data_IF_196625925830
#
_entry.id   IF_196625925830
#
_cell.length_a   1.000
_cell.length_b   1.000
_cell.length_c   1.000
_cell.angle_alpha   90.00
_cell.angle_beta   90.00
_cell.angle_gamma   90.00
#
_symmetry.space_group_name_H-M   'P 1'
#
loop_
_entity.id
_entity.type
_entity.pdbx_description
1 polymer ?
2 non-polymer ?
3 non-polymer ?
4 non-polymer ?
5 water ?
#
# COMPACT_ATOMS: atom_id res chain seq x y z
N UNK A 1 -13.51 -2.78 -24.81
CA UNK A 1 -13.97 -4.13 -24.34
C UNK A 1 -15.23 -4.02 -23.49
N UNK A 2 -15.86 -5.16 -23.24
CA UNK A 2 -17.09 -5.23 -22.47
C UNK A 2 -16.83 -4.77 -21.05
N UNK A 3 -15.68 -5.15 -20.49
CA UNK A 3 -15.34 -4.77 -19.12
C UNK A 3 -15.07 -3.27 -18.99
N UNK A 4 -14.41 -2.68 -19.99
CA UNK A 4 -14.12 -1.25 -19.97
C UNK A 4 -15.41 -0.47 -20.07
N UNK A 5 -16.28 -0.87 -21.00
CA UNK A 5 -17.58 -0.22 -21.20
C UNK A 5 -18.41 -0.22 -19.93
N UNK A 6 -18.47 -1.36 -19.25
CA UNK A 6 -19.23 -1.48 -18.02
C UNK A 6 -18.73 -0.55 -16.94
N UNK A 7 -17.41 -0.49 -16.79
CA UNK A 7 -16.79 0.36 -15.78
C UNK A 7 -17.05 1.84 -16.06
N UNK A 8 -16.77 2.26 -17.30
CA UNK A 8 -16.95 3.66 -17.68
C UNK A 8 -18.41 4.12 -17.62
N UNK A 9 -19.35 3.21 -17.84
CA UNK A 9 -20.76 3.59 -17.82
C UNK A 9 -21.44 3.40 -16.46
N UNK A 10 -20.76 2.71 -15.54
CA UNK A 10 -21.32 2.47 -14.21
C UNK A 10 -21.41 3.76 -13.41
N UNK A 11 -22.31 3.80 -12.44
CA UNK A 11 -22.43 4.99 -11.60
C UNK A 11 -21.48 4.83 -10.43
N UNK A 12 -20.66 5.84 -10.19
CA UNK A 12 -19.70 5.81 -9.09
C UNK A 12 -20.31 6.35 -7.79
N UNK A 13 -20.63 5.45 -6.85
CA UNK A 13 -21.22 5.86 -5.58
C UNK A 13 -20.33 6.86 -4.85
N UNK A 14 -20.86 7.48 -3.80
CA UNK A 14 -20.11 8.47 -3.04
C UNK A 14 -19.08 7.77 -2.17
N UNK A 15 -18.09 8.53 -1.72
CA UNK A 15 -17.04 8.00 -0.88
C UNK A 15 -17.71 7.51 0.39
N UNK A 16 -18.66 8.30 0.89
CA UNK A 16 -19.35 7.94 2.10
C UNK A 16 -20.07 6.61 1.93
N UNK A 17 -20.66 6.40 0.76
CA UNK A 17 -21.38 5.18 0.46
C UNK A 17 -20.44 3.99 0.35
N UNK A 18 -19.24 4.23 -0.17
CA UNK A 18 -18.25 3.18 -0.34
C UNK A 18 -17.44 2.99 0.94
N UNK A 19 -17.66 3.87 1.93
CA UNK A 19 -16.98 3.79 3.21
C UNK A 19 -15.46 3.66 3.09
N UNK A 20 -14.88 4.35 2.10
CA UNK A 20 -13.44 4.29 1.88
C UNK A 20 -12.70 5.34 2.67
N UNK A 21 -13.41 6.05 3.54
CA UNK A 21 -12.74 7.07 4.34
C UNK A 21 -12.32 6.50 5.68
N UNK A 22 -12.96 5.41 6.11
CA UNK A 22 -12.58 4.83 7.39
C UNK A 22 -11.45 3.81 7.34
N UNK A 23 -10.51 3.97 8.27
CA UNK A 23 -9.35 3.11 8.39
C UNK A 23 -9.74 1.64 8.63
N UNK A 24 -10.99 1.41 9.00
CA UNK A 24 -11.50 0.06 9.26
C UNK A 24 -12.08 -0.62 8.02
N UNK A 25 -11.97 0.06 6.88
CA UNK A 25 -12.48 -0.43 5.60
C UNK A 25 -12.00 -1.85 5.30
N UNK A 26 -12.84 -2.62 4.61
CA UNK A 26 -12.48 -3.98 4.19
C UNK A 26 -13.07 -4.22 2.80
N UNK A 27 -12.29 -4.87 1.95
CA UNK A 27 -12.70 -5.14 0.59
C UNK A 27 -13.29 -6.53 0.43
N UNK A 28 -13.10 -7.37 1.42
CA UNK A 28 -13.56 -8.75 1.33
C UNK A 28 -14.85 -9.01 0.58
N UNK A 29 -15.92 -8.31 0.93
CA UNK A 29 -17.21 -8.53 0.28
C UNK A 29 -17.50 -7.70 -0.97
N UNK A 30 -16.48 -7.02 -1.52
CA UNK A 30 -16.67 -6.22 -2.72
C UNK A 30 -16.24 -6.97 -3.98
N UNK A 31 -16.95 -6.78 -5.08
CA UNK A 31 -16.59 -7.44 -6.34
C UNK A 31 -15.46 -6.64 -6.98
N UNK A 32 -14.84 -7.21 -8.01
CA UNK A 32 -13.77 -6.51 -8.72
C UNK A 32 -14.25 -5.17 -9.26
N UNK A 33 -15.49 -5.13 -9.74
CA UNK A 33 -16.06 -3.89 -10.27
C UNK A 33 -16.17 -2.83 -9.16
N UNK A 34 -16.67 -3.23 -8.00
CA UNK A 34 -16.84 -2.30 -6.90
C UNK A 34 -15.50 -1.67 -6.46
N UNK A 35 -14.41 -2.44 -6.55
CA UNK A 35 -13.12 -1.91 -6.14
C UNK A 35 -12.68 -0.85 -7.10
N UNK A 36 -12.86 -1.12 -8.39
CA UNK A 36 -12.47 -0.15 -9.41
C UNK A 36 -13.29 1.12 -9.21
N UNK A 37 -14.57 0.95 -8.94
CA UNK A 37 -15.42 2.11 -8.72
C UNK A 37 -14.84 2.89 -7.55
N UNK A 38 -14.48 2.19 -6.47
CA UNK A 38 -13.91 2.86 -5.30
C UNK A 38 -12.67 3.63 -5.72
N UNK A 39 -11.84 2.98 -6.55
CA UNK A 39 -10.61 3.60 -7.03
C UNK A 39 -10.90 4.89 -7.75
N UNK A 40 -11.92 4.89 -8.60
CA UNK A 40 -12.30 6.07 -9.35
C UNK A 40 -12.72 7.17 -8.39
N UNK A 41 -13.53 6.79 -7.40
CA UNK A 41 -14.00 7.73 -6.39
C UNK A 41 -12.83 8.36 -5.65
N UNK A 42 -11.74 7.59 -5.50
CA UNK A 42 -10.56 8.09 -4.82
C UNK A 42 -9.88 9.18 -5.66
N UNK A 43 -9.70 8.92 -6.95
CA UNK A 43 -9.08 9.90 -7.81
C UNK A 43 -9.98 11.12 -7.87
N UNK A 44 -11.29 10.89 -7.82
CA UNK A 44 -12.25 11.97 -7.88
C UNK A 44 -12.21 12.88 -6.65
N UNK A 45 -12.54 12.32 -5.50
CA UNK A 45 -12.57 13.08 -4.26
C UNK A 45 -11.28 13.75 -3.80
N UNK A 46 -10.15 13.37 -4.40
CA UNK A 46 -8.88 14.00 -4.06
C UNK A 46 -8.66 15.12 -5.07
N UNK A 47 -9.71 15.36 -5.87
CA UNK A 47 -9.71 16.40 -6.90
C UNK A 47 -8.66 16.22 -7.97
N UNK A 48 -8.14 15.01 -8.10
CA UNK A 48 -7.13 14.73 -9.11
C UNK A 48 -7.76 14.68 -10.50
N UNK A 49 -8.99 14.18 -10.57
CA UNK A 49 -9.67 14.08 -11.86
C UNK A 49 -9.82 15.43 -12.57
N UNK A 50 -10.34 16.43 -11.87
CA UNK A 50 -10.52 17.73 -12.50
C UNK A 50 -9.29 18.63 -12.48
N UNK A 51 -8.49 18.56 -11.42
CA UNK A 51 -7.30 19.39 -11.33
C UNK A 51 -6.26 19.03 -12.38
N UNK A 52 -6.35 17.80 -12.90
CA UNK A 52 -5.41 17.34 -13.89
C UNK A 52 -6.10 16.90 -15.17
N UNK A 53 -7.35 17.32 -15.31
CA UNK A 53 -8.15 17.04 -16.49
C UNK A 53 -8.04 15.60 -16.98
N UNK A 54 -8.46 14.66 -16.15
CA UNK A 54 -8.38 13.27 -16.54
C UNK A 54 -9.65 12.90 -17.28
N UNK A 55 -9.48 12.19 -18.40
CA UNK A 55 -10.61 11.74 -19.21
C UNK A 55 -11.12 10.49 -18.54
N UNK A 56 -12.41 10.49 -18.17
CA UNK A 56 -13.03 9.36 -17.51
C UNK A 56 -12.69 8.00 -18.15
N UNK A 57 -12.82 7.89 -19.47
CA UNK A 57 -12.54 6.61 -20.13
C UNK A 57 -11.10 6.18 -19.96
N UNK A 58 -10.17 7.14 -20.00
CA UNK A 58 -8.74 6.82 -19.85
C UNK A 58 -8.41 6.38 -18.43
N UNK A 59 -9.08 6.96 -17.45
CA UNK A 59 -8.84 6.61 -16.05
C UNK A 59 -9.29 5.17 -15.83
N UNK A 60 -10.45 4.83 -16.39
CA UNK A 60 -11.02 3.48 -16.26
C UNK A 60 -10.13 2.42 -16.91
N UNK A 61 -9.60 2.75 -18.09
CA UNK A 61 -8.72 1.84 -18.81
C UNK A 61 -7.46 1.61 -17.97
N UNK A 62 -6.87 2.70 -17.47
CA UNK A 62 -5.68 2.61 -16.65
C UNK A 62 -5.93 1.73 -15.42
N UNK A 63 -7.02 2.00 -14.69
CA UNK A 63 -7.37 1.21 -13.51
C UNK A 63 -7.47 -0.26 -13.88
N UNK A 64 -8.03 -0.56 -15.04
CA UNK A 64 -8.16 -1.94 -15.46
C UNK A 64 -6.81 -2.51 -15.83
N UNK A 65 -5.96 -1.70 -16.44
CA UNK A 65 -4.63 -2.15 -16.83
C UNK A 65 -3.82 -2.47 -15.57
N UNK A 66 -3.91 -1.62 -14.56
CA UNK A 66 -3.19 -1.84 -13.31
C UNK A 66 -3.69 -3.09 -12.59
N UNK A 67 -5.00 -3.24 -12.47
CA UNK A 67 -5.58 -4.40 -11.82
C UNK A 67 -5.19 -5.69 -12.57
N UNK A 68 -5.11 -5.60 -13.89
CA UNK A 68 -4.76 -6.75 -14.72
C UNK A 68 -3.35 -7.24 -14.43
N UNK A 69 -2.38 -6.33 -14.38
CA UNK A 69 -0.99 -6.69 -14.14
C UNK A 69 -0.69 -7.26 -12.76
N UNK A 70 -1.73 -7.60 -12.02
CA UNK A 70 -1.54 -8.23 -10.73
C UNK A 70 -1.98 -9.67 -10.95
N UNK A 71 -1.28 -10.61 -10.34
CA UNK A 71 -1.63 -12.03 -10.50
C UNK A 71 -2.51 -12.49 -9.36
N UNK A 72 -3.73 -12.90 -9.68
CA UNK A 72 -4.66 -13.36 -8.66
C UNK A 72 -4.19 -14.63 -7.94
N UNK A 73 -3.48 -15.50 -8.67
CA UNK A 73 -3.00 -16.75 -8.07
C UNK A 73 -2.00 -16.53 -6.95
N UNK A 74 -1.47 -15.31 -6.85
CA UNK A 74 -0.54 -14.96 -5.78
C UNK A 74 -1.40 -14.61 -4.55
N UNK A 75 -1.31 -15.45 -3.53
CA UNK A 75 -2.11 -15.29 -2.32
C UNK A 75 -2.35 -13.89 -1.78
N UNK A 76 -1.27 -13.23 -1.35
CA UNK A 76 -1.39 -11.91 -0.75
C UNK A 76 -1.08 -10.71 -1.65
N UNK A 77 0.10 -10.69 -2.26
CA UNK A 77 0.50 -9.58 -3.11
C UNK A 77 -0.19 -9.56 -4.47
N UNK A 78 -1.44 -9.10 -4.47
CA UNK A 78 -2.24 -9.01 -5.69
C UNK A 78 -3.02 -7.71 -5.72
N UNK A 79 -3.97 -7.58 -6.64
CA UNK A 79 -4.77 -6.36 -6.77
C UNK A 79 -5.40 -5.86 -5.45
N UNK A 80 -6.01 -6.77 -4.69
CA UNK A 80 -6.64 -6.40 -3.44
C UNK A 80 -5.64 -5.76 -2.48
N UNK A 81 -4.40 -6.23 -2.49
CA UNK A 81 -3.38 -5.65 -1.62
C UNK A 81 -3.13 -4.22 -2.08
N UNK A 82 -2.89 -4.05 -3.38
CA UNK A 82 -2.62 -2.74 -3.95
C UNK A 82 -3.78 -1.77 -3.73
N UNK A 83 -5.00 -2.30 -3.85
CA UNK A 83 -6.23 -1.52 -3.69
C UNK A 83 -6.37 -1.05 -2.24
N UNK A 84 -6.05 -1.93 -1.30
CA UNK A 84 -6.16 -1.60 0.11
C UNK A 84 -5.06 -0.62 0.52
N UNK A 85 -3.90 -0.76 -0.07
CA UNK A 85 -2.80 0.12 0.24
C UNK A 85 -3.20 1.52 -0.21
N UNK A 86 -3.89 1.60 -1.35
CA UNK A 86 -4.34 2.87 -1.90
C UNK A 86 -5.51 3.42 -1.06
N UNK A 87 -6.39 2.54 -0.60
CA UNK A 87 -7.53 2.98 0.20
C UNK A 87 -7.06 3.57 1.54
N UNK A 88 -5.96 3.05 2.05
CA UNK A 88 -5.43 3.54 3.32
C UNK A 88 -4.84 4.91 3.08
N UNK A 89 -4.22 5.08 1.92
CA UNK A 89 -3.64 6.35 1.54
C UNK A 89 -4.74 7.39 1.56
N UNK A 90 -5.86 7.06 0.90
CA UNK A 90 -7.03 7.94 0.81
C UNK A 90 -7.55 8.30 2.19
N UNK A 91 -7.80 7.27 3.01
CA UNK A 91 -8.29 7.46 4.36
C UNK A 91 -7.34 8.37 5.15
N UNK A 92 -6.05 8.06 5.14
CA UNK A 92 -5.05 8.88 5.84
C UNK A 92 -5.11 10.32 5.35
N UNK A 93 -5.22 10.48 4.04
CA UNK A 93 -5.31 11.79 3.42
C UNK A 93 -6.54 12.55 3.89
N UNK A 94 -7.67 11.85 3.91
CA UNK A 94 -8.94 12.44 4.29
C UNK A 94 -9.20 12.38 5.79
N UNK A 95 -9.58 11.20 6.27
CA UNK A 95 -9.86 11.02 7.70
C UNK A 95 -8.67 11.38 8.58
N UNK A 96 -7.46 11.11 8.07
CA UNK A 96 -6.24 11.40 8.80
C UNK A 96 -5.74 12.82 8.64
N UNK A 97 -6.46 13.62 7.86
CA UNK A 97 -6.10 15.01 7.62
C UNK A 97 -4.64 15.16 7.21
N UNK A 98 -4.20 14.37 6.23
CA UNK A 98 -2.81 14.45 5.77
C UNK A 98 -2.81 15.25 4.48
N UNK A 99 -4.00 15.45 3.93
CA UNK A 99 -4.15 16.15 2.67
C UNK A 99 -3.68 17.59 2.64
N UNK A 100 -4.00 18.35 3.68
CA UNK A 100 -3.61 19.74 3.72
C UNK A 100 -2.10 19.87 3.82
N UNK A 101 -1.44 18.78 4.15
CA UNK A 101 0.01 18.79 4.31
C UNK A 101 0.78 18.63 3.00
N UNK A 102 0.14 18.04 2.00
CA UNK A 102 0.81 17.77 0.71
C UNK A 102 0.28 18.56 -0.48
N UNK A 103 1.06 18.54 -1.56
CA UNK A 103 0.67 19.24 -2.78
C UNK A 103 -0.09 18.25 -3.66
N UNK A 104 -0.93 18.76 -4.55
CA UNK A 104 -1.70 17.91 -5.45
C UNK A 104 -0.81 16.95 -6.24
N UNK A 105 0.38 17.41 -6.62
CA UNK A 105 1.29 16.55 -7.38
C UNK A 105 1.82 15.42 -6.51
N UNK A 106 2.06 15.71 -5.23
CA UNK A 106 2.55 14.69 -4.31
C UNK A 106 1.45 13.67 -4.08
N UNK A 107 0.23 14.17 -3.93
CA UNK A 107 -0.93 13.32 -3.72
C UNK A 107 -1.20 12.45 -4.95
N UNK A 108 -1.19 13.07 -6.11
CA UNK A 108 -1.39 12.38 -7.38
C UNK A 108 -0.42 11.22 -7.51
N UNK A 109 0.84 11.50 -7.20
CA UNK A 109 1.90 10.49 -7.29
C UNK A 109 1.71 9.37 -6.27
N UNK A 110 1.40 9.75 -5.03
CA UNK A 110 1.18 8.78 -3.97
C UNK A 110 0.04 7.83 -4.28
N UNK A 111 -1.08 8.35 -4.81
CA UNK A 111 -2.22 7.50 -5.13
C UNK A 111 -1.80 6.50 -6.19
N UNK A 112 -1.14 7.01 -7.22
CA UNK A 112 -0.66 6.17 -8.30
C UNK A 112 0.36 5.15 -7.78
N UNK A 113 1.31 5.60 -6.96
CA UNK A 113 2.32 4.71 -6.41
C UNK A 113 1.64 3.60 -5.61
N UNK A 114 0.68 3.99 -4.77
CA UNK A 114 -0.06 3.04 -3.94
C UNK A 114 -0.71 1.92 -4.77
N UNK A 115 -1.35 2.29 -5.88
CA UNK A 115 -2.02 1.31 -6.74
C UNK A 115 -1.07 0.42 -7.52
N UNK A 116 0.09 0.95 -7.88
CA UNK A 116 1.05 0.18 -8.67
C UNK A 116 2.32 -0.25 -7.96
N UNK A 117 2.39 -0.07 -6.65
CA UNK A 117 3.59 -0.42 -5.88
C UNK A 117 4.07 -1.88 -5.89
N UNK A 118 3.19 -2.82 -6.25
CA UNK A 118 3.59 -4.23 -6.28
C UNK A 118 3.26 -4.89 -7.61
N UNK A 119 3.14 -4.10 -8.67
CA UNK A 119 2.80 -4.62 -9.98
C UNK A 119 3.63 -5.83 -10.45
N UNK A 120 2.92 -6.88 -10.84
CA UNK A 120 3.51 -8.11 -11.34
C UNK A 120 4.32 -8.88 -10.30
N UNK A 121 3.94 -8.77 -9.04
CA UNK A 121 4.62 -9.50 -7.98
C UNK A 121 4.44 -10.99 -8.30
N UNK A 122 5.47 -11.79 -8.02
CA UNK A 122 5.43 -13.21 -8.33
C UNK A 122 5.38 -14.10 -7.10
N UNK A 123 5.24 -13.50 -5.93
CA UNK A 123 5.17 -14.29 -4.73
C UNK A 123 6.51 -14.64 -4.12
N UNK A 124 7.55 -13.97 -4.59
CA UNK A 124 8.90 -14.19 -4.07
C UNK A 124 9.20 -13.03 -3.11
N UNK A 125 9.22 -13.34 -1.81
CA UNK A 125 9.42 -12.35 -0.75
C UNK A 125 10.78 -12.45 -0.06
N UNK A 126 11.07 -11.48 0.80
CA UNK A 126 12.34 -11.45 1.52
C UNK A 126 12.22 -11.73 3.01
N UNK A 127 13.21 -11.25 3.76
CA UNK A 127 13.24 -11.43 5.20
C UNK A 127 13.26 -10.08 5.91
N UNK A 128 14.23 -9.23 5.57
CA UNK A 128 14.34 -7.89 6.15
C UNK A 128 14.93 -6.88 5.17
N UNK A 140 21.53 -5.14 2.34
CA UNK A 140 20.62 -4.43 1.46
C UNK A 140 20.55 -5.14 0.09
N UNK A 141 19.33 -5.47 -0.34
CA UNK A 141 19.12 -6.15 -1.63
C UNK A 141 19.02 -5.20 -2.83
N UNK A 142 19.09 -3.90 -2.56
CA UNK A 142 19.01 -2.89 -3.60
C UNK A 142 17.67 -2.78 -4.30
N UNK A 143 16.59 -3.02 -3.55
CA UNK A 143 15.22 -2.91 -4.03
C UNK A 143 14.92 -3.47 -5.41
N UNK A 144 15.59 -4.57 -5.77
CA UNK A 144 15.39 -5.16 -7.10
C UNK A 144 13.91 -5.37 -7.44
N UNK A 145 13.17 -5.97 -6.52
CA UNK A 145 11.76 -6.26 -6.70
C UNK A 145 10.97 -4.98 -7.01
N UNK A 146 11.20 -3.96 -6.20
CA UNK A 146 10.55 -2.66 -6.30
C UNK A 146 10.86 -1.97 -7.63
N UNK A 147 12.06 -2.20 -8.14
CA UNK A 147 12.45 -1.61 -9.41
C UNK A 147 11.58 -2.18 -10.53
N UNK A 148 11.27 -3.47 -10.46
CA UNK A 148 10.43 -4.09 -11.47
C UNK A 148 9.01 -3.53 -11.38
N UNK A 149 8.55 -3.32 -10.14
CA UNK A 149 7.22 -2.77 -9.93
C UNK A 149 7.11 -1.38 -10.57
N UNK A 150 8.19 -0.61 -10.53
CA UNK A 150 8.13 0.71 -11.13
C UNK A 150 8.12 0.62 -12.64
N UNK A 151 9.00 -0.19 -13.22
CA UNK A 151 9.03 -0.34 -14.67
C UNK A 151 7.64 -0.70 -15.16
N UNK A 152 7.00 -1.60 -14.43
CA UNK A 152 5.65 -2.07 -14.76
C UNK A 152 4.64 -0.92 -14.68
N UNK A 153 4.85 -0.03 -13.71
CA UNK A 153 4.03 1.15 -13.50
C UNK A 153 4.24 2.18 -14.63
N UNK A 154 5.51 2.47 -14.90
CA UNK A 154 5.88 3.42 -15.93
C UNK A 154 5.26 2.98 -17.25
N UNK A 155 5.47 1.71 -17.57
CA UNK A 155 4.95 1.13 -18.79
C UNK A 155 3.44 1.35 -18.91
N UNK A 156 2.69 0.96 -17.88
CA UNK A 156 1.23 1.12 -17.93
C UNK A 156 0.81 2.57 -18.09
N UNK A 157 1.62 3.50 -17.62
CA UNK A 157 1.28 4.92 -17.74
C UNK A 157 1.57 5.44 -19.15
N UNK A 158 2.40 4.71 -19.88
CA UNK A 158 2.74 5.12 -21.24
C UNK A 158 1.85 4.45 -22.28
N UNK A 159 1.33 3.26 -21.98
CA UNK A 159 0.49 2.55 -22.93
C UNK A 159 -0.68 3.41 -23.41
N UNK A 160 -0.92 3.42 -24.73
CA UNK A 160 -2.00 4.20 -25.35
C UNK A 160 -3.35 4.09 -24.67
N UNK A 161 -4.00 5.25 -24.49
CA UNK A 161 -5.30 5.26 -23.85
C UNK A 161 -5.24 5.00 -22.37
N UNK A 162 -4.03 4.88 -21.83
CA UNK A 162 -3.84 4.63 -20.41
C UNK A 162 -3.10 5.79 -19.76
N UNK A 163 -2.71 6.77 -20.58
CA UNK A 163 -1.95 7.92 -20.14
C UNK A 163 -2.76 8.95 -19.34
N UNK A 164 -3.01 8.64 -18.08
CA UNK A 164 -3.76 9.52 -17.19
C UNK A 164 -2.95 10.75 -16.80
N UNK A 165 -1.64 10.71 -17.02
CA UNK A 165 -0.79 11.86 -16.69
C UNK A 165 -0.71 12.88 -17.82
N UNK A 166 -1.52 12.70 -18.85
CA UNK A 166 -1.56 13.64 -19.96
C UNK A 166 -2.29 14.83 -19.39
N UNK A 167 -1.76 16.03 -19.60
CA UNK A 167 -2.42 17.19 -19.05
C UNK A 167 -1.48 17.86 -18.09
N UNK A 168 -0.41 17.15 -17.76
CA UNK A 168 0.62 17.67 -16.88
C UNK A 168 1.66 18.29 -17.78
N UNK A 169 2.19 19.45 -17.41
CA UNK A 169 3.21 20.07 -18.22
C UNK A 169 4.39 19.12 -18.20
N UNK A 170 5.40 19.40 -19.01
CA UNK A 170 6.58 18.56 -19.07
C UNK A 170 7.28 18.47 -17.71
N UNK A 171 7.38 19.61 -17.01
CA UNK A 171 8.04 19.62 -15.71
C UNK A 171 7.21 18.92 -14.65
N UNK A 172 5.89 19.13 -14.66
CA UNK A 172 5.03 18.48 -13.70
C UNK A 172 5.13 16.97 -13.89
N UNK A 173 5.23 16.54 -15.14
CA UNK A 173 5.34 15.12 -15.44
C UNK A 173 6.65 14.58 -14.90
N UNK A 174 7.74 15.28 -15.19
CA UNK A 174 9.06 14.88 -14.74
C UNK A 174 9.10 14.82 -13.21
N UNK A 175 8.40 15.77 -12.58
CA UNK A 175 8.33 15.86 -11.13
C UNK A 175 7.55 14.72 -10.53
N UNK A 176 6.29 14.60 -10.93
CA UNK A 176 5.41 13.55 -10.45
C UNK A 176 6.03 12.16 -10.63
N UNK A 177 6.73 11.95 -11.74
CA UNK A 177 7.37 10.68 -12.02
C UNK A 177 8.41 10.34 -10.97
N UNK A 178 9.20 11.33 -10.58
CA UNK A 178 10.24 11.14 -9.56
C UNK A 178 9.58 10.70 -8.26
N UNK A 179 8.57 11.46 -7.83
CA UNK A 179 7.83 11.15 -6.61
C UNK A 179 7.23 9.73 -6.64
N UNK A 180 6.71 9.34 -7.80
CA UNK A 180 6.13 8.01 -7.97
C UNK A 180 7.22 6.94 -7.81
N UNK A 181 8.33 7.13 -8.51
CA UNK A 181 9.46 6.22 -8.44
C UNK A 181 9.86 6.01 -6.99
N UNK A 182 10.07 7.12 -6.29
CA UNK A 182 10.48 7.12 -4.89
C UNK A 182 9.48 6.45 -3.95
N UNK A 183 8.20 6.75 -4.13
CA UNK A 183 7.16 6.17 -3.30
C UNK A 183 7.13 4.65 -3.46
N UNK A 184 7.20 4.19 -4.70
CA UNK A 184 7.18 2.75 -4.94
C UNK A 184 8.42 2.09 -4.33
N UNK A 185 9.60 2.60 -4.65
CA UNK A 185 10.81 2.03 -4.09
C UNK A 185 10.79 2.08 -2.58
N UNK A 186 10.15 3.11 -2.03
CA UNK A 186 10.05 3.28 -0.59
C UNK A 186 9.40 2.07 0.06
N UNK A 187 8.53 1.39 -0.69
CA UNK A 187 7.82 0.23 -0.16
C UNK A 187 8.74 -0.94 0.08
N UNK A 188 10.04 -0.74 -0.17
CA UNK A 188 11.04 -1.77 0.09
C UNK A 188 11.36 -1.65 1.58
N UNK A 189 11.06 -2.70 2.33
CA UNK A 189 11.28 -2.68 3.76
C UNK A 189 12.75 -2.42 4.14
N UNK A 190 13.68 -2.83 3.27
CA UNK A 190 15.08 -2.61 3.55
C UNK A 190 15.30 -1.10 3.69
N UNK A 191 14.68 -0.34 2.78
CA UNK A 191 14.78 1.12 2.80
C UNK A 191 14.08 1.70 4.01
N UNK A 192 12.96 1.10 4.41
CA UNK A 192 12.24 1.58 5.56
C UNK A 192 13.18 1.51 6.76
N UNK A 193 13.75 0.33 6.99
CA UNK A 193 14.67 0.11 8.12
C UNK A 193 15.82 1.10 8.09
N UNK A 194 16.28 1.44 6.90
CA UNK A 194 17.39 2.38 6.76
C UNK A 194 17.01 3.81 7.13
N UNK A 195 15.85 4.26 6.67
CA UNK A 195 15.42 5.63 6.91
C UNK A 195 14.65 5.99 8.16
N UNK A 196 13.94 5.03 8.74
CA UNK A 196 13.15 5.31 9.93
C UNK A 196 13.95 5.92 11.07
N UNK A 197 15.13 5.38 11.36
CA UNK A 197 15.93 5.94 12.44
C UNK A 197 15.89 7.47 12.46
N UNK A 198 16.26 8.09 11.35
CA UNK A 198 16.28 9.55 11.25
C UNK A 198 14.90 10.13 11.48
N UNK A 199 13.88 9.54 10.87
CA UNK A 199 12.50 9.99 11.00
C UNK A 199 12.06 9.99 12.47
N UNK A 200 12.26 8.87 13.15
CA UNK A 200 11.87 8.75 14.55
C UNK A 200 12.58 9.77 15.43
N UNK A 201 13.85 10.04 15.14
CA UNK A 201 14.63 11.02 15.91
C UNK A 201 14.10 12.44 15.76
N UNK A 202 13.67 12.78 14.55
CA UNK A 202 13.12 14.11 14.28
C UNK A 202 11.81 14.29 15.02
N UNK A 203 11.07 13.19 15.17
CA UNK A 203 9.79 13.21 15.86
C UNK A 203 9.99 13.24 17.37
N UNK A 204 11.04 12.57 17.84
CA UNK A 204 11.32 12.54 19.27
C UNK A 204 11.87 13.86 19.75
N UNK A 205 12.67 14.52 18.92
CA UNK A 205 13.27 15.81 19.26
C UNK A 205 12.31 16.96 18.95
N UNK A 206 11.06 16.62 18.62
CA UNK A 206 10.05 17.61 18.30
C UNK A 206 10.58 18.66 17.32
N UNK A 207 11.33 18.22 16.32
CA UNK A 207 11.90 19.13 15.35
C UNK A 207 11.60 18.70 13.91
N UNK A 208 10.51 17.96 13.75
CA UNK A 208 10.10 17.49 12.44
C UNK A 208 9.52 18.68 11.69
N UNK A 209 9.97 18.89 10.46
CA UNK A 209 9.50 20.02 9.66
C UNK A 209 9.20 19.62 8.21
N UNK A 210 7.91 19.58 7.87
CA UNK A 210 7.52 19.21 6.51
C UNK A 210 7.89 20.27 5.47
N UNK A 211 8.12 21.49 5.94
CA UNK A 211 8.52 22.56 5.05
C UNK A 211 9.88 22.23 4.47
N UNK A 212 10.50 21.19 5.00
CA UNK A 212 11.82 20.77 4.54
C UNK A 212 11.78 19.73 3.43
N UNK A 213 12.37 20.05 2.26
CA UNK A 213 12.40 19.15 1.12
C UNK A 213 12.75 17.70 1.46
N UNK A 214 13.87 17.51 2.15
CA UNK A 214 14.31 16.18 2.53
C UNK A 214 13.38 15.52 3.54
N UNK A 215 12.91 16.30 4.51
CA UNK A 215 11.99 15.76 5.52
C UNK A 215 10.63 15.43 4.90
N UNK A 216 10.36 16.01 3.74
CA UNK A 216 9.11 15.75 3.03
C UNK A 216 9.28 14.40 2.31
N UNK A 217 10.41 14.23 1.65
CA UNK A 217 10.72 13.00 0.95
C UNK A 217 10.71 11.82 1.92
N UNK A 218 11.15 12.09 3.14
CA UNK A 218 11.21 11.08 4.20
C UNK A 218 9.80 10.77 4.68
N UNK A 219 8.97 11.81 4.79
CA UNK A 219 7.61 11.62 5.23
C UNK A 219 6.84 10.79 4.21
N UNK A 220 6.92 11.18 2.95
CA UNK A 220 6.24 10.47 1.88
C UNK A 220 6.65 8.99 1.85
N UNK A 221 7.91 8.72 2.20
CA UNK A 221 8.40 7.35 2.22
C UNK A 221 7.71 6.59 3.35
N UNK A 222 7.79 7.19 4.55
CA UNK A 222 7.20 6.62 5.74
C UNK A 222 5.70 6.38 5.58
N UNK A 223 5.02 7.34 4.94
CA UNK A 223 3.59 7.25 4.70
C UNK A 223 3.27 6.09 3.75
N UNK A 224 4.13 5.91 2.76
CA UNK A 224 3.98 4.85 1.79
C UNK A 224 4.03 3.48 2.50
N UNK A 225 4.98 3.33 3.41
CA UNK A 225 5.13 2.09 4.15
C UNK A 225 3.94 1.82 5.09
N UNK A 226 3.43 2.87 5.72
CA UNK A 226 2.29 2.75 6.63
C UNK A 226 1.06 2.20 5.92
N UNK A 227 0.83 2.68 4.70
CA UNK A 227 -0.31 2.20 3.93
C UNK A 227 -0.04 0.78 3.44
N UNK A 228 1.20 0.53 3.03
CA UNK A 228 1.62 -0.77 2.54
C UNK A 228 1.29 -1.88 3.55
N UNK A 229 1.47 -1.58 4.83
CA UNK A 229 1.22 -2.55 5.90
C UNK A 229 -0.10 -2.35 6.63
N UNK A 230 -0.96 -1.48 6.09
CA UNK A 230 -2.24 -1.16 6.71
C UNK A 230 -3.02 -2.35 7.28
N UNK A 231 -2.83 -3.52 6.70
CA UNK A 231 -3.52 -4.73 7.15
C UNK A 231 -3.23 -5.08 8.61
N UNK A 232 -2.03 -4.74 9.08
CA UNK A 232 -1.62 -5.04 10.45
C UNK A 232 -2.39 -4.17 11.47
N UNK A 233 -3.08 -3.14 10.97
CA UNK A 233 -3.85 -2.22 11.80
C UNK A 233 -5.36 -2.40 11.69
N UNK A 234 -5.78 -3.27 10.78
CA UNK A 234 -7.21 -3.49 10.57
C UNK A 234 -7.86 -4.26 11.71
N UNK A 235 -9.21 -4.26 11.74
CA UNK A 235 -10.02 -4.97 12.75
C UNK A 235 -9.73 -6.47 12.75
N UNK A 236 -9.65 -7.06 13.93
CA UNK A 236 -9.34 -8.47 14.08
C UNK A 236 -9.83 -9.41 12.97
N UNK A 237 -11.14 -9.43 12.69
CA UNK A 237 -11.64 -10.32 11.64
C UNK A 237 -10.80 -10.19 10.38
N UNK A 238 -10.67 -8.96 9.92
CA UNK A 238 -9.91 -8.61 8.72
C UNK A 238 -8.43 -8.97 8.83
N UNK A 239 -7.79 -8.57 9.92
CA UNK A 239 -6.37 -8.87 10.12
C UNK A 239 -6.13 -10.37 10.04
N UNK A 240 -6.90 -11.12 10.81
CA UNK A 240 -6.71 -12.56 10.81
C UNK A 240 -6.86 -13.13 9.42
N UNK A 241 -7.86 -12.64 8.70
CA UNK A 241 -8.15 -13.08 7.36
C UNK A 241 -6.99 -12.81 6.41
N UNK A 242 -6.35 -11.65 6.55
CA UNK A 242 -5.25 -11.31 5.66
C UNK A 242 -3.93 -11.94 6.07
N UNK A 243 -3.75 -12.17 7.37
CA UNK A 243 -2.52 -12.78 7.82
C UNK A 243 -2.42 -14.19 7.21
N UNK A 244 -3.57 -14.81 6.94
CA UNK A 244 -3.57 -16.15 6.36
C UNK A 244 -3.17 -16.13 4.89
N UNK A 245 -3.47 -15.02 4.21
CA UNK A 245 -3.09 -14.85 2.82
C UNK A 245 -1.57 -14.70 2.82
N UNK A 246 -1.07 -13.87 3.73
CA UNK A 246 0.36 -13.63 3.86
C UNK A 246 1.05 -14.94 4.19
N UNK A 247 0.57 -15.64 5.21
CA UNK A 247 1.16 -16.91 5.62
C UNK A 247 1.17 -17.90 4.45
N UNK A 248 0.06 -17.97 3.73
CA UNK A 248 -0.04 -18.85 2.58
C UNK A 248 1.04 -18.53 1.55
N UNK A 249 1.25 -17.25 1.25
CA UNK A 249 2.27 -16.86 0.27
C UNK A 249 3.65 -17.34 0.71
N UNK A 250 4.00 -17.06 1.96
CA UNK A 250 5.29 -17.46 2.50
C UNK A 250 5.54 -18.96 2.42
N UNK A 251 4.58 -19.75 2.93
CA UNK A 251 4.68 -21.21 2.93
C UNK A 251 4.77 -21.74 1.52
N UNK A 252 4.01 -21.12 0.63
CA UNK A 252 4.01 -21.51 -0.78
C UNK A 252 5.39 -21.29 -1.34
N UNK A 253 6.03 -20.19 -0.93
CA UNK A 253 7.37 -19.86 -1.38
C UNK A 253 8.39 -20.87 -0.86
N UNK A 254 8.23 -21.29 0.40
CA UNK A 254 9.14 -22.26 1.00
C UNK A 254 9.10 -23.58 0.26
N UNK A 255 7.91 -23.97 -0.18
CA UNK A 255 7.75 -25.22 -0.91
C UNK A 255 8.41 -25.08 -2.28
N UNK A 256 8.05 -24.03 -2.99
CA UNK A 256 8.60 -23.82 -4.30
C UNK A 256 10.12 -23.72 -4.24
N UNK A 257 10.64 -23.07 -3.21
CA UNK A 257 12.07 -22.93 -3.09
C UNK A 257 12.80 -24.22 -2.77
N UNK A 258 12.15 -25.10 -2.00
CA UNK A 258 12.76 -26.39 -1.66
C UNK A 258 12.70 -27.30 -2.89
N UNK A 259 11.80 -26.95 -3.80
CA UNK A 259 11.60 -27.70 -5.04
C UNK A 259 12.63 -27.26 -6.09
N UNK A 260 12.50 -26.03 -6.59
CA UNK A 260 13.41 -25.50 -7.61
C UNK A 260 14.87 -25.56 -7.15
N UNK A 261 15.09 -25.20 -5.89
CA UNK A 261 16.42 -25.21 -5.28
C UNK A 261 16.37 -26.28 -4.21
N UNK A 262 17.52 -26.59 -3.62
CA UNK A 262 17.54 -27.57 -2.56
C UNK A 262 17.85 -26.82 -1.27
N UNK A 263 16.99 -25.87 -0.97
CA UNK A 263 17.15 -25.06 0.23
C UNK A 263 15.95 -25.22 1.15
N UNK A 264 16.22 -25.56 2.40
CA UNK A 264 15.19 -25.74 3.40
C UNK A 264 14.62 -24.38 3.79
N UNK A 265 13.29 -24.27 3.86
CA UNK A 265 12.60 -23.03 4.22
C UNK A 265 12.92 -22.53 5.62
N UNK A 266 12.88 -21.21 5.81
CA UNK A 266 13.10 -20.65 7.13
C UNK A 266 11.75 -20.87 7.81
N UNK A 267 11.77 -21.07 9.13
CA UNK A 267 10.51 -21.31 9.86
C UNK A 267 9.41 -20.37 9.36
N UNK A 268 9.79 -19.15 9.03
CA UNK A 268 8.88 -18.13 8.53
C UNK A 268 8.21 -18.55 7.22
N UNK A 269 8.90 -19.36 6.42
CA UNK A 269 8.36 -19.78 5.14
C UNK A 269 7.98 -21.24 4.95
N UNK A 270 8.22 -22.11 5.93
CA UNK A 270 7.82 -23.50 5.71
C UNK A 270 6.48 -23.74 6.39
N UNK A 271 5.59 -24.43 5.67
CA UNK A 271 4.25 -24.75 6.15
C UNK A 271 4.22 -25.31 7.55
N UNK A 272 5.06 -26.30 7.85
CA UNK A 272 5.10 -26.83 9.20
C UNK A 272 5.48 -25.62 10.02
N UNK A 273 5.54 -25.75 11.33
CA UNK A 273 5.92 -24.58 12.12
C UNK A 273 4.99 -23.39 11.83
N UNK A 274 3.72 -23.67 11.51
CA UNK A 274 2.76 -22.61 11.24
C UNK A 274 2.19 -22.14 12.56
N UNK A 275 2.35 -22.98 13.58
CA UNK A 275 1.87 -22.71 14.92
C UNK A 275 2.61 -21.54 15.51
N UNK A 276 3.58 -21.03 14.78
CA UNK A 276 4.37 -19.91 15.25
C UNK A 276 3.94 -18.55 14.70
N UNK A 277 2.96 -18.52 13.80
CA UNK A 277 2.53 -17.23 13.24
C UNK A 277 2.14 -16.22 14.33
N UNK A 278 1.52 -16.69 15.45
CA UNK A 278 1.14 -15.72 16.49
C UNK A 278 2.38 -15.05 17.05
N UNK A 279 3.38 -15.86 17.42
CA UNK A 279 4.64 -15.37 17.95
C UNK A 279 5.33 -14.46 16.94
N UNK A 280 5.33 -14.87 15.67
CA UNK A 280 5.93 -14.12 14.59
C UNK A 280 5.24 -12.76 14.44
N UNK A 281 3.91 -12.79 14.44
CA UNK A 281 3.11 -11.57 14.29
C UNK A 281 3.41 -10.51 15.34
N UNK A 282 3.69 -10.94 16.56
CA UNK A 282 4.02 -10.01 17.62
C UNK A 282 5.37 -9.36 17.33
N UNK A 283 6.37 -10.17 17.00
CA UNK A 283 7.69 -9.65 16.70
C UNK A 283 7.68 -8.65 15.55
N UNK A 284 6.91 -8.97 14.52
CA UNK A 284 6.79 -8.11 13.33
C UNK A 284 6.27 -6.72 13.74
N UNK A 285 5.19 -6.73 14.50
CA UNK A 285 4.56 -5.51 14.97
C UNK A 285 5.51 -4.72 15.87
N UNK A 286 6.14 -5.40 16.81
CA UNK A 286 7.06 -4.70 17.70
C UNK A 286 8.24 -4.08 16.97
N UNK A 287 8.94 -4.86 16.16
CA UNK A 287 10.11 -4.38 15.46
C UNK A 287 9.87 -3.53 14.22
N UNK A 288 8.72 -3.68 13.57
CA UNK A 288 8.48 -2.91 12.35
C UNK A 288 7.32 -1.94 12.32
N UNK A 289 6.12 -2.41 12.66
CA UNK A 289 4.91 -1.59 12.60
C UNK A 289 4.69 -0.54 13.67
N UNK A 290 4.55 -0.98 14.92
CA UNK A 290 4.28 -0.08 16.03
C UNK A 290 5.02 1.28 16.01
N UNK A 291 6.34 1.26 15.89
CA UNK A 291 7.10 2.52 15.87
C UNK A 291 6.60 3.44 14.77
N UNK A 292 6.36 2.87 13.59
CA UNK A 292 5.90 3.61 12.44
C UNK A 292 4.56 4.30 12.69
N UNK A 293 3.59 3.53 13.19
CA UNK A 293 2.27 4.09 13.42
C UNK A 293 2.25 5.05 14.60
N UNK A 294 3.12 4.82 15.59
CA UNK A 294 3.17 5.73 16.73
C UNK A 294 3.78 7.04 16.23
N UNK A 295 4.73 6.96 15.32
CA UNK A 295 5.38 8.13 14.76
C UNK A 295 4.43 8.88 13.83
N UNK A 296 3.62 8.15 13.08
CA UNK A 296 2.70 8.81 12.17
C UNK A 296 1.69 9.58 13.00
N UNK A 297 1.28 9.02 14.14
CA UNK A 297 0.31 9.66 15.01
C UNK A 297 0.89 10.97 15.56
N UNK A 298 2.21 11.05 15.64
CA UNK A 298 2.83 12.26 16.14
C UNK A 298 2.76 13.35 15.08
N UNK A 299 2.76 12.96 13.82
CA UNK A 299 2.68 13.90 12.72
C UNK A 299 1.23 14.38 12.59
N UNK A 300 0.28 13.49 12.87
CA UNK A 300 -1.14 13.83 12.82
C UNK A 300 -1.93 12.89 13.70
N UNK A 301 -2.48 13.44 14.79
CA UNK A 301 -3.25 12.66 15.75
C UNK A 301 -4.49 12.00 15.17
N UNK A 302 -4.90 12.48 13.99
CA UNK A 302 -6.08 11.96 13.31
C UNK A 302 -5.81 10.60 12.74
N UNK A 303 -4.54 10.18 12.80
CA UNK A 303 -4.10 8.88 12.31
C UNK A 303 -4.10 7.86 13.44
N UNK A 304 -4.39 8.33 14.67
CA UNK A 304 -4.43 7.46 15.82
C UNK A 304 -5.10 6.10 15.55
N UNK A 305 -6.22 6.08 14.78
CA UNK A 305 -6.92 4.81 14.49
C UNK A 305 -5.99 3.69 14.03
N UNK A 306 -5.01 4.06 13.21
CA UNK A 306 -4.04 3.10 12.71
C UNK A 306 -3.25 2.51 13.88
N UNK A 307 -2.69 3.40 14.69
CA UNK A 307 -1.90 2.99 15.85
C UNK A 307 -2.74 2.18 16.83
N UNK A 308 -3.97 2.65 17.04
CA UNK A 308 -4.90 1.98 17.94
C UNK A 308 -5.16 0.54 17.51
N UNK A 309 -5.44 0.35 16.22
CA UNK A 309 -5.71 -0.97 15.70
C UNK A 309 -4.49 -1.88 15.66
N UNK A 310 -3.32 -1.27 15.49
CA UNK A 310 -2.09 -2.04 15.44
C UNK A 310 -1.93 -2.66 16.81
N UNK A 311 -2.14 -1.85 17.84
CA UNK A 311 -2.02 -2.28 19.23
C UNK A 311 -2.98 -3.40 19.60
N UNK A 312 -4.25 -3.21 19.26
CA UNK A 312 -5.27 -4.21 19.54
C UNK A 312 -4.88 -5.52 18.87
N UNK A 313 -4.27 -5.42 17.68
CA UNK A 313 -3.86 -6.63 16.98
C UNK A 313 -2.77 -7.37 17.73
N UNK A 314 -1.85 -6.64 18.35
CA UNK A 314 -0.77 -7.25 19.12
C UNK A 314 -1.33 -8.01 20.31
N UNK A 315 -2.33 -7.44 20.97
CA UNK A 315 -2.95 -8.08 22.13
C UNK A 315 -3.55 -9.41 21.69
N UNK A 316 -4.23 -9.38 20.55
CA UNK A 316 -4.85 -10.59 19.99
C UNK A 316 -3.81 -11.67 19.68
N UNK A 317 -2.75 -11.29 18.98
CA UNK A 317 -1.70 -12.23 18.63
C UNK A 317 -0.93 -12.71 19.86
N UNK A 318 -0.73 -11.84 20.86
CA UNK A 318 -0.01 -12.21 22.07
C UNK A 318 -0.75 -13.31 22.80
N UNK A 319 -2.05 -13.11 22.97
CA UNK A 319 -2.90 -14.10 23.63
C UNK A 319 -2.72 -15.47 22.99
N UNK A 320 -2.93 -15.53 21.68
CA UNK A 320 -2.80 -16.78 20.92
C UNK A 320 -1.43 -17.41 21.10
N UNK A 321 -0.37 -16.62 20.98
CA UNK A 321 0.99 -17.15 21.11
C UNK A 321 1.24 -17.85 22.45
N UNK A 322 0.45 -17.54 23.46
CA UNK A 322 0.60 -18.18 24.75
C UNK A 322 -0.35 -19.34 24.83
N UNK A 323 -1.64 -19.04 24.61
CA UNK A 323 -2.68 -20.03 24.62
C UNK A 323 -2.31 -21.15 23.67
N UNK A 324 -1.43 -20.84 22.73
CA UNK A 324 -0.97 -21.84 21.76
C UNK A 324 -0.19 -22.91 22.52
X LIG B 1 3.12 -4.14 -0.77
X LIG C 1 6.51 -4.61 -2.74
X LIG D 1 1.74 -14.46 8.62
X LIG D 1 3.15 -14.64 9.18
X LIG D 1 3.76 -13.36 8.97
X LIG D 1 5.05 -12.99 9.31
X LIG D 1 6.00 -13.79 9.93
X LIG D 1 7.34 -13.27 10.25
X LIG D 1 7.67 -11.97 9.93
X LIG D 1 6.67 -11.09 9.27
X LIG D 1 5.43 -11.53 8.97
X LIG D 1 9.24 -11.30 10.27
X LIG D 1 10.17 -11.90 9.33
X LIG D 1 9.11 -9.86 10.14
X LIG D 1 13.51 -12.11 15.67
X LIG D 1 9.65 -11.69 11.83
X LIG D 1 9.81 -10.52 12.74
X LIG D 1 10.26 -10.90 14.16
X LIG D 1 11.52 -11.66 14.11
X LIG D 1 11.34 -12.87 13.27
X LIG D 1 10.87 -12.51 11.84
X LIG D 1 11.97 -12.01 15.48
X LIG D 1 4.47 -10.61 8.32
X LIG D 1 3.20 -10.48 8.78
X LIG D 1 2.18 -9.62 8.25
X LIG D 1 2.66 -8.83 7.08
X LIG D 1 4.01 -9.03 6.66
X LIG D 1 4.87 -9.88 7.26
X LIG D 1 1.08 -9.57 8.74
X LIG D 1 2.24 -7.88 6.16
X LIG D 1 3.26 -7.51 5.22
X LIG D 1 4.28 -8.22 5.59
X LIG D 1 0.84 -7.27 6.13
X LIG D 1 5.66 -8.26 4.97
X LIG D 1 5.91 -9.35 3.89
X LIG D 1 5.39 -8.88 2.52
#
# INVERSE_FOLDING_TARGET
>A
TRELQSLAAAVVPSAQTLKITDFSFSDFELSDLETALCTIRMFTDLNLVQNFQMKHEVLCRWILSVKKNYRKNVAYHNWRHAFNTAQCMFAALKAGKIQNKLTDLEILALLIAALSHDLDHRGVNNSYIQRSEHPLAQLYCHSIMEHHHFDQCLMILNSPGNQILSGLSIEEYKTTLKIIKQAILATDLALYIKRRGEFFELIRKNQFNLEDPHQKELFLAMLMTACDLSAITKPWPIQQRIAELVATEFFDQGDRERKELNIEPTDLMNREKKNKIPSMQVGFIDAICLQLYEALTHVSEDCFPLLDGCRKNRQKWQALAEQQ
>B hetero
1 ZN ZN
>C hetero
1 MG MG
>D hetero
1 VDN C1 C2 O3 C4 C5 C6 C7 C8 C9 S10 O11 O12 C13 N14 C15 C16 N17 C18 C19 C20 C21 N22 C23 C24 N25 N26 O27 C28 N29 C30 C31 C32 C33 C34
#
